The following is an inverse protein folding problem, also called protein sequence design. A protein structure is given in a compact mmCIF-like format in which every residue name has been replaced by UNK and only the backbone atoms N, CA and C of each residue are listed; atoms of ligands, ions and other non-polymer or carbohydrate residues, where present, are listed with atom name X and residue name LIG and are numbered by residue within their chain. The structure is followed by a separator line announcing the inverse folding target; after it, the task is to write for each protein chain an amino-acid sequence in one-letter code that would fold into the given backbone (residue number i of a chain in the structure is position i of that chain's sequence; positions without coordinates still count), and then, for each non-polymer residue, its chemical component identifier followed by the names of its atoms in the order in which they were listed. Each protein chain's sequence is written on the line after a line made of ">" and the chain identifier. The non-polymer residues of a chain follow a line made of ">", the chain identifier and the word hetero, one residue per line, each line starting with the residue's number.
data_IF_906336278558
#
_entry.id   IF_906336278558
#
_cell.length_a   1.000
_cell.length_b   1.000
_cell.length_c   1.000
_cell.angle_alpha   90.00
_cell.angle_beta   90.00
_cell.angle_gamma   90.00
#
_symmetry.space_group_name_H-M   'P 1'
#
loop_
_entity.id
_entity.type
_entity.pdbx_description
1 polymer ?
#
# COMPACT_ATOMS: atom_id res chain seq x y z
N UNK A 1 -64.91 -11.91 50.06
CA UNK A 1 -66.49 -11.84 49.65
C UNK A 1 -66.41 -11.41 48.33
N UNK A 2 -66.76 -12.28 47.22
CA UNK A 2 -67.42 -11.81 45.91
C UNK A 2 -66.43 -10.61 45.60
N UNK A 3 -66.79 -10.98 43.96
CA UNK A 3 -67.18 -11.85 42.74
C UNK A 3 -67.01 -11.05 41.34
N UNK A 4 -66.39 -12.11 40.55
CA UNK A 4 -66.42 -12.08 38.58
C UNK A 4 -66.58 -10.77 37.87
N UNK A 5 -65.95 -10.45 37.10
CA UNK A 5 -66.11 -9.86 36.15
C UNK A 5 -64.94 -10.46 34.54
N UNK A 6 -65.45 -11.26 33.96
CA UNK A 6 -64.95 -11.34 32.40
C UNK A 6 -65.34 -10.58 31.61
N UNK A 7 -64.20 -9.79 30.80
CA UNK A 7 -64.06 -9.92 29.71
C UNK A 7 -63.57 -9.99 28.44
N UNK A 8 -63.67 -11.23 27.44
CA UNK A 8 -63.29 -11.34 26.67
C UNK A 8 -63.01 -10.18 25.28
N UNK A 9 -61.41 -9.57 24.76
CA UNK A 9 -61.31 -9.36 23.26
C UNK A 9 -60.03 -8.31 23.61
N UNK A 10 -59.84 -8.12 21.61
CA UNK A 10 -58.89 -9.53 21.35
C UNK A 10 -57.32 -8.71 21.29
N UNK A 11 -56.43 -9.62 20.72
CA UNK A 11 -54.89 -9.23 20.32
C UNK A 11 -54.96 -8.32 19.38
N UNK A 12 -54.85 -7.21 19.55
CA UNK A 12 -54.30 -6.18 18.76
C UNK A 12 -52.64 -6.28 18.99
N UNK A 13 -52.31 -6.69 17.46
CA UNK A 13 -50.89 -6.88 17.46
C UNK A 13 -50.53 -5.49 16.90
N UNK A 14 -49.92 -4.65 18.01
CA UNK A 14 -49.40 -3.61 17.33
C UNK A 14 -48.13 -3.02 16.50
N UNK A 15 -48.54 -3.18 15.51
CA UNK A 15 -47.19 -3.36 14.23
C UNK A 15 -46.71 -1.79 14.75
N UNK A 16 -45.46 -1.11 15.54
CA UNK A 16 -45.24 0.10 15.45
C UNK A 16 -43.22 0.20 14.34
N UNK A 17 -43.78 0.12 13.00
CA UNK A 17 -42.85 1.33 12.61
C UNK A 17 -41.49 1.15 13.04
N UNK A 18 -40.95 0.29 11.86
CA UNK A 18 -39.59 0.43 11.25
C UNK A 18 -39.64 1.03 9.72
N UNK A 19 -39.57 2.42 10.02
CA UNK A 19 -39.37 3.50 8.53
C UNK A 19 -38.15 2.72 7.61
N UNK A 20 -38.73 1.84 6.61
CA UNK A 20 -38.21 2.26 4.85
C UNK A 20 -37.20 3.27 4.82
N UNK A 21 -36.06 3.21 5.39
CA UNK A 21 -34.87 3.73 4.59
C UNK A 21 -33.72 3.15 4.04
N UNK A 22 -33.85 1.39 4.11
CA UNK A 22 -32.60 0.48 4.04
C UNK A 22 -32.73 -0.14 2.47
N UNK A 23 -33.64 -0.12 2.27
CA UNK A 23 -34.30 -0.65 0.79
C UNK A 23 -34.62 -0.18 -0.71
N UNK A 24 -33.94 0.93 -0.45
CA UNK A 24 -33.78 1.41 -1.87
C UNK A 24 -32.57 2.75 -2.23
N UNK A 25 -31.03 1.89 -2.02
CA UNK A 25 -29.94 1.71 -2.41
C UNK A 25 -29.94 0.39 -2.71
N UNK A 26 -30.37 -0.48 -3.23
CA UNK A 26 -29.99 -1.78 -4.60
C UNK A 26 -30.73 -1.30 -5.60
N UNK A 27 -30.60 0.10 -6.58
CA UNK A 27 -31.21 0.36 -7.17
C UNK A 27 -30.87 -0.36 -8.65
N UNK A 28 -30.88 -1.49 -9.51
CA UNK A 28 -30.95 -1.99 -10.64
C UNK A 28 -29.40 -2.01 -11.03
N UNK A 29 -28.67 -2.64 -10.46
CA UNK A 29 -27.54 -2.96 -11.73
C UNK A 29 -28.30 -3.78 -13.21
N UNK A 30 -28.63 -3.24 -14.00
CA UNK A 30 -29.23 -3.48 -14.99
C UNK A 30 -28.22 -4.22 -15.82
N UNK A 31 -27.80 -5.06 -15.67
CA UNK A 31 -27.30 -5.76 -16.85
C UNK A 31 -27.81 -5.94 -17.99
N UNK A 32 -27.01 -4.86 -19.07
CA UNK A 32 -27.14 -4.88 -20.39
C UNK A 32 -26.76 -6.07 -20.77
N UNK A 33 -27.58 -6.32 -22.02
CA UNK A 33 -27.40 -7.02 -22.74
C UNK A 33 -26.08 -7.45 -23.70
N UNK A 34 -25.19 -8.41 -22.89
CA UNK A 34 -23.31 -7.93 -23.73
C UNK A 34 -23.41 -9.33 -24.54
N UNK A 35 -24.29 -9.08 -25.63
CA UNK A 35 -23.70 -9.26 -26.93
C UNK A 35 -22.99 -8.41 -27.98
N UNK A 36 -23.20 -6.95 -27.66
CA UNK A 36 -22.20 -6.35 -28.69
C UNK A 36 -20.74 -5.90 -28.80
N UNK A 37 -20.59 -6.35 -29.98
CA UNK A 37 -18.85 -6.35 -29.94
C UNK A 37 -18.28 -4.95 -30.17
N UNK A 38 -17.47 -4.91 -29.35
CA UNK A 38 -16.76 -2.98 -29.12
C UNK A 38 -15.86 -2.85 -30.21
N UNK A 39 -16.13 -1.95 -31.43
CA UNK A 39 -14.83 -2.16 -32.41
C UNK A 39 -13.92 -1.11 -31.69
N UNK A 40 -12.96 -1.73 -31.02
CA UNK A 40 -11.69 -1.01 -31.11
C UNK A 40 -10.95 -0.31 -32.36
N UNK A 41 -10.62 -1.50 -33.14
CA UNK A 41 -10.03 -1.42 -34.75
C UNK A 41 -11.58 -1.84 -35.69
N UNK A 42 -11.65 -0.41 -36.58
CA UNK A 42 -12.75 -0.62 -37.22
C UNK A 42 -12.69 -2.09 -38.59
N UNK A 43 -11.66 -1.99 -38.59
CA UNK A 43 -11.16 -2.55 -39.30
C UNK A 43 -10.06 -3.92 -39.13
N UNK A 44 -10.33 -4.46 -37.55
CA UNK A 44 -9.76 -5.22 -36.93
C UNK A 44 -10.07 -6.54 -37.76
N UNK A 45 -8.86 -7.53 -37.08
CA UNK A 45 -9.10 -8.72 -38.15
C UNK A 45 -9.04 -9.90 -37.08
N UNK A 46 -9.30 -9.61 -35.64
CA UNK A 46 -9.48 -10.50 -34.53
C UNK A 46 -10.72 -9.64 -33.93
N UNK A 47 -11.81 -10.89 -32.88
CA UNK A 47 -12.40 -10.88 -32.01
C UNK A 47 -11.79 -11.47 -30.69
N UNK A 48 -12.12 -10.27 -29.94
CA UNK A 48 -10.92 -10.72 -28.56
C UNK A 48 -12.54 -10.92 -27.11
N UNK A 49 -12.31 -12.11 -27.03
CA UNK A 49 -13.70 -12.29 -25.72
C UNK A 49 -12.78 -12.34 -24.29
N UNK A 50 -12.70 -11.14 -23.20
CA UNK A 50 -12.76 -11.38 -21.90
C UNK A 50 -13.67 -11.63 -20.65
N UNK A 51 -13.32 -12.49 -20.14
CA UNK A 51 -14.75 -13.20 -18.91
C UNK A 51 -13.71 -13.18 -18.01
N UNK A 52 -13.80 -12.63 -16.83
CA UNK A 52 -14.26 -12.27 -15.60
C UNK A 52 -14.75 -11.84 -14.52
N UNK A 53 -14.44 -13.03 -13.31
CA UNK A 53 -15.23 -13.08 -12.37
C UNK A 53 -15.19 -11.70 -11.63
N UNK A 54 -16.19 -11.36 -11.17
CA UNK A 54 -16.63 -10.06 -10.53
C UNK A 54 -17.38 -10.33 -8.93
N UNK A 55 -17.01 -10.36 -8.03
CA UNK A 55 -17.43 -10.40 -6.61
C UNK A 55 -18.56 -11.66 -6.77
N UNK A 56 -18.02 -13.06 -7.27
CA UNK A 56 -18.79 -14.32 -7.86
C UNK A 56 -19.75 -13.75 -8.89
N UNK A 57 -19.45 -12.77 -10.08
CA UNK A 57 -20.33 -13.18 -10.98
C UNK A 57 -19.31 -12.80 -12.10
N UNK A 58 -19.63 -13.68 -13.37
CA UNK A 58 -19.04 -13.52 -14.71
C UNK A 58 -19.34 -12.45 -15.28
N UNK A 59 -18.57 -11.13 -15.34
CA UNK A 59 -18.42 -10.42 -16.52
C UNK A 59 -18.03 -10.76 -18.08
N UNK A 60 -18.52 -10.39 -19.14
CA UNK A 60 -18.04 -10.91 -20.47
C UNK A 60 -18.07 -9.80 -21.17
N UNK A 61 -17.05 -9.19 -21.69
CA UNK A 61 -16.96 -8.28 -23.00
C UNK A 61 -16.39 -8.88 -24.24
N UNK A 62 -16.72 -8.53 -25.12
CA UNK A 62 -16.25 -8.68 -26.38
C UNK A 62 -15.96 -7.41 -27.30
N UNK A 63 -14.48 -7.86 -28.24
CA UNK A 63 -13.99 -6.79 -28.78
C UNK A 63 -13.32 -7.00 -30.22
N UNK A 64 -13.52 -6.33 -31.31
CA UNK A 64 -12.97 -6.18 -32.30
C UNK A 64 -11.66 -5.58 -32.42
N UNK A 65 -10.31 -6.12 -32.70
CA UNK A 65 -9.22 -5.95 -32.19
C UNK A 65 -8.42 -6.16 -33.80
N UNK A 66 -7.27 -5.59 -33.75
CA UNK A 66 -5.99 -5.37 -34.73
C UNK A 66 -5.26 -6.28 -33.58
N UNK A 67 -5.07 -7.48 -34.49
CA UNK A 67 -4.28 -8.55 -34.12
C UNK A 67 -2.74 -8.17 -34.55
N UNK A 68 -2.60 -7.44 -34.96
CA UNK A 68 -0.64 -6.93 -35.69
C UNK A 68 -0.75 -5.74 -34.33
N UNK A 69 -1.62 -4.68 -34.38
CA UNK A 69 -1.19 -4.12 -32.90
C UNK A 69 -0.85 -4.37 -31.84
N UNK A 70 -2.32 -5.67 -31.27
CA UNK A 70 -1.61 -6.69 -30.24
C UNK A 70 -0.88 -7.01 -29.92
N UNK A 71 0.21 -7.88 -31.30
CA UNK A 71 1.28 -8.39 -31.01
C UNK A 71 2.49 -7.24 -30.71
N UNK A 72 2.40 -5.91 -31.12
CA UNK A 72 3.71 -5.02 -31.44
C UNK A 72 3.00 -4.56 -29.86
N UNK A 73 2.33 -4.31 -29.75
CA UNK A 73 1.73 -3.49 -28.19
C UNK A 73 1.67 -4.27 -26.92
N UNK A 74 2.01 -5.96 -26.81
CA UNK A 74 1.64 -7.04 -25.94
C UNK A 74 2.69 -8.29 -25.75
N UNK A 75 3.70 -8.35 -25.36
CA UNK A 75 4.43 -9.73 -25.44
C UNK A 75 3.30 -10.94 -25.14
N UNK A 76 2.47 -11.28 -24.13
CA UNK A 76 1.56 -11.85 -24.44
C UNK A 76 0.85 -11.82 -25.73
N UNK A 77 0.20 -11.21 -26.16
CA UNK A 77 -0.85 -11.53 -27.57
C UNK A 77 0.38 -11.61 -28.64
N UNK A 78 1.68 -11.30 -28.99
CA UNK A 78 2.56 -11.64 -29.74
C UNK A 78 2.95 -13.30 -29.59
N UNK A 79 3.23 -13.81 -28.43
CA UNK A 79 3.64 -15.04 -27.97
C UNK A 79 2.32 -15.82 -28.60
N UNK A 80 1.21 -15.72 -28.02
CA UNK A 80 -0.12 -16.84 -27.84
C UNK A 80 -0.13 -16.35 -29.67
N UNK A 81 0.07 -15.26 -30.52
CA UNK A 81 -0.77 -15.59 -31.67
C UNK A 81 0.46 -15.77 -32.83
N UNK A 82 1.30 -16.20 -32.25
CA UNK A 82 2.82 -17.12 -32.83
C UNK A 82 2.51 -18.40 -33.29
N UNK A 83 2.85 -18.30 -34.84
CA UNK A 83 2.38 -19.31 -35.78
C UNK A 83 3.08 -20.76 -35.11
N UNK A 84 2.44 -21.81 -35.03
CA UNK A 84 2.99 -23.21 -34.58
C UNK A 84 3.55 -23.32 -32.98
N UNK A 85 2.95 -22.40 -32.36
CA UNK A 85 3.65 -22.58 -31.07
C UNK A 85 1.66 -22.56 -30.15
N UNK A 86 1.13 -22.10 -30.21
CA UNK A 86 -0.35 -22.71 -29.81
C UNK A 86 -0.90 -22.57 -30.49
N UNK A 87 -2.38 -23.51 -29.79
CA UNK A 87 -3.51 -23.66 -30.48
C UNK A 87 -3.96 -22.28 -31.66
N UNK A 88 -3.93 -21.37 -30.45
CA UNK A 88 -4.73 -20.19 -30.77
C UNK A 88 -4.24 -19.61 -32.16
N UNK A 89 -2.81 -19.38 -32.05
CA UNK A 89 -2.33 -19.12 -33.20
C UNK A 89 -2.17 -19.82 -34.47
N UNK A 90 -2.40 -21.00 -34.27
CA UNK A 90 -2.62 -22.09 -35.67
C UNK A 90 -4.20 -21.88 -35.68
N UNK A 91 -5.13 -21.72 -35.04
CA UNK A 91 -6.66 -21.40 -35.13
C UNK A 91 -6.75 -20.00 -36.23
N UNK A 92 -6.67 -18.99 -35.47
CA UNK A 92 -6.58 -17.84 -35.81
C UNK A 92 -5.87 -17.55 -37.72
N UNK A 93 -4.42 -18.27 -37.70
CA UNK A 93 -3.88 -18.08 -38.81
C UNK A 93 -4.81 -19.22 -39.82
N UNK A 94 -5.20 -20.09 -39.69
CA UNK A 94 -6.06 -20.84 -40.79
C UNK A 94 -7.36 -20.36 -41.33
N UNK A 95 -7.90 -19.57 -40.01
CA UNK A 95 -9.12 -18.95 -40.57
C UNK A 95 -8.73 -17.98 -41.39
N UNK A 96 -7.56 -17.22 -41.07
CA UNK A 96 -7.48 -15.90 -41.76
C UNK A 96 -7.28 -16.43 -42.83
N UNK A 97 -6.46 -17.51 -43.61
CA UNK A 97 -6.57 -18.30 -44.89
C UNK A 97 -7.50 -17.94 -45.63
N UNK A 98 -8.22 -18.60 -45.28
CA UNK A 98 -9.95 -19.05 -45.41
C UNK A 98 -10.68 -17.81 -45.44
N UNK A 99 -10.35 -16.82 -44.94
CA UNK A 99 -11.33 -15.34 -44.70
C UNK A 99 -10.83 -14.36 -46.21
N UNK A 100 -9.42 -14.45 -46.27
CA UNK A 100 -8.59 -14.05 -47.53
C UNK A 100 -9.16 -14.39 -48.85
N UNK A 101 -9.54 -15.76 -48.97
CA UNK A 101 -9.62 -16.38 -49.92
C UNK A 101 -11.26 -15.86 -50.46
N UNK A 102 -12.03 -16.01 -49.64
CA UNK A 102 -13.90 -15.60 -49.30
C UNK A 102 -13.43 -14.26 -49.79
N UNK A 103 -12.83 -13.25 -49.09
CA UNK A 103 -13.16 -11.99 -49.12
C UNK A 103 -12.04 -11.02 -49.77
N UNK A 104 -11.95 -10.02 -50.46
CA UNK A 104 -11.16 -9.20 -50.99
C UNK A 104 -10.21 -8.99 -50.03
N UNK A 105 -10.89 -8.08 -49.15
CA UNK A 105 -10.03 -7.52 -47.79
C UNK A 105 -10.77 -7.78 -46.72
N UNK A 106 -9.58 -8.41 -46.04
CA UNK A 106 -10.17 -8.05 -44.19
C UNK A 106 -10.96 -7.26 -43.70
N UNK A 107 -10.84 -6.12 -44.46
CA UNK A 107 -11.88 -4.95 -43.64
C UNK A 107 -13.41 -5.27 -43.69
N UNK A 108 -13.79 -6.09 -44.84
CA UNK A 108 -15.44 -6.15 -45.25
C UNK A 108 -15.41 -7.57 -44.75
N UNK A 109 -15.08 -8.11 -43.90
CA UNK A 109 -15.53 -9.56 -43.08
C UNK A 109 -16.82 -9.49 -42.13
N UNK A 110 -17.64 -10.03 -42.08
CA UNK A 110 -18.71 -9.78 -40.68
C UNK A 110 -18.00 -10.11 -39.27
N UNK A 111 -18.29 -9.43 -38.89
CA UNK A 111 -17.91 -9.11 -37.40
C UNK A 111 -17.97 -11.14 -36.74
N UNK A 112 -19.09 -11.77 -37.08
CA UNK A 112 -19.39 -13.24 -36.68
C UNK A 112 -18.69 -14.43 -37.51
N UNK A 113 -17.54 -13.77 -38.51
CA UNK A 113 -16.91 -14.73 -39.35
C UNK A 113 -15.43 -14.66 -38.75
N UNK A 114 -15.03 -13.86 -38.12
CA UNK A 114 -13.88 -13.37 -37.53
C UNK A 114 -13.45 -14.21 -36.79
N UNK A 115 -12.03 -14.44 -36.30
CA UNK A 115 -11.33 -15.57 -35.44
C UNK A 115 -11.78 -14.89 -33.76
N UNK A 116 -12.05 -15.74 -33.31
CA UNK A 116 -12.47 -15.50 -31.71
C UNK A 116 -11.33 -16.06 -30.90
N UNK A 117 -10.87 -15.48 -30.03
CA UNK A 117 -10.20 -15.65 -28.74
C UNK A 117 -10.79 -14.90 -27.66
N UNK A 118 -10.24 -16.49 -26.35
CA UNK A 118 -10.94 -15.81 -25.49
C UNK A 118 -10.13 -16.03 -24.48
N UNK A 119 -10.07 -15.08 -23.43
CA UNK A 119 -9.47 -14.29 -22.25
C UNK A 119 -10.00 -14.97 -20.71
N UNK A 120 -9.81 -15.56 -19.82
CA UNK A 120 -10.15 -15.63 -19.05
C UNK A 120 -9.11 -14.73 -18.14
N UNK A 121 -9.65 -13.94 -17.08
CA UNK A 121 -9.13 -13.93 -15.74
C UNK A 121 -8.13 -12.53 -15.80
N UNK A 122 -8.48 -11.51 -15.99
CA UNK A 122 -7.72 -10.17 -16.09
C UNK A 122 -6.47 -9.53 -14.98
N UNK A 123 -6.67 -10.30 -13.81
CA UNK A 123 -5.78 -10.43 -12.58
C UNK A 123 -7.03 -9.96 -11.57
N UNK A 124 -6.06 -9.77 -10.15
CA UNK A 124 -6.88 -9.11 -8.81
C UNK A 124 -7.22 -7.90 -9.00
N UNK A 125 -8.11 -7.16 -9.23
CA UNK A 125 -8.61 -6.31 -9.36
C UNK A 125 -9.67 -5.86 -8.63
N UNK A 126 -10.08 -4.27 -8.27
CA UNK A 126 -11.46 -4.49 -7.11
C UNK A 126 -12.76 -4.59 -8.28
N UNK A 127 -13.78 -4.60 -7.68
CA UNK A 127 -15.17 -4.39 -8.28
C UNK A 127 -15.10 -3.09 -8.96
N UNK A 128 -14.98 -3.17 -10.49
CA UNK A 128 -15.42 -2.19 -11.30
C UNK A 128 -16.14 -1.86 -11.94
N UNK A 129 -16.90 -1.10 -12.34
CA UNK A 129 -18.39 -0.89 -12.97
C UNK A 129 -18.63 -1.15 -14.21
N UNK A 130 -18.07 -1.07 -14.63
CA UNK A 130 -17.45 -2.16 -16.71
C UNK A 130 -16.15 -2.54 -16.84
N UNK A 131 -16.41 -4.01 -17.17
CA UNK A 131 -15.45 -4.49 -17.49
C UNK A 131 -14.64 -4.00 -18.57
N UNK A 132 -16.09 -4.06 -19.81
CA UNK A 132 -16.18 -3.50 -21.27
C UNK A 132 -15.32 -2.02 -21.48
N UNK A 133 -15.73 -1.15 -20.22
CA UNK A 133 -14.36 -0.25 -19.71
C UNK A 133 -13.10 0.23 -20.01
N UNK A 134 -13.26 -1.10 -18.79
CA UNK A 134 -11.61 -1.34 -18.38
C UNK A 134 -10.99 -2.00 -19.33
N UNK A 135 -11.17 -2.84 -20.25
CA UNK A 135 -10.66 -3.59 -21.36
C UNK A 135 -10.49 -2.75 -22.47
N UNK A 136 -11.58 -1.91 -23.05
CA UNK A 136 -11.39 -0.65 -23.89
C UNK A 136 -10.48 0.30 -23.58
N UNK A 137 -10.17 0.75 -22.36
CA UNK A 137 -9.39 1.67 -22.15
C UNK A 137 -7.87 1.03 -22.43
N UNK A 138 -7.37 -0.18 -21.88
CA UNK A 138 -6.46 -0.86 -22.58
C UNK A 138 -6.12 -1.08 -23.47
N UNK A 139 -6.99 -1.55 -24.23
CA UNK A 139 -7.35 -1.78 -25.82
C UNK A 139 -7.12 -0.48 -26.82
N UNK A 140 -7.45 0.73 -26.40
CA UNK A 140 -7.57 1.50 -27.16
C UNK A 140 -6.14 1.78 -26.93
N UNK A 141 -5.18 2.37 -25.98
CA UNK A 141 -4.04 2.63 -25.66
C UNK A 141 -3.00 1.76 -26.39
N UNK A 142 -3.48 0.20 -26.75
CA UNK A 142 -2.15 -0.95 -27.37
C UNK A 142 -2.45 -0.53 -28.78
N UNK A 143 -3.76 -0.07 -29.03
CA UNK A 143 -4.06 0.46 -30.49
C UNK A 143 -3.42 1.76 -30.90
N UNK A 144 -2.48 2.36 -30.18
CA UNK A 144 -2.07 3.72 -29.88
C UNK A 144 -3.04 4.76 -29.88
N UNK A 145 -4.22 4.79 -29.76
CA UNK A 145 -5.52 5.35 -29.88
C UNK A 145 -5.66 6.34 -28.26
N UNK A 146 -6.31 7.42 -28.21
CA UNK A 146 -6.48 7.88 -26.95
C UNK A 146 -7.85 7.44 -25.91
N UNK A 147 -7.88 7.36 -24.77
CA UNK A 147 -9.04 6.71 -23.50
C UNK A 147 -10.03 8.44 -23.29
N UNK A 148 -10.67 7.88 -23.17
CA UNK A 148 -12.26 9.02 -23.52
C UNK A 148 -12.00 9.90 -22.54
N UNK A 149 -11.88 9.46 -21.31
CA UNK A 149 -12.02 10.46 -19.56
C UNK A 149 -10.50 9.81 -19.28
N UNK A 150 -9.92 11.00 -18.37
CA UNK A 150 -9.08 10.96 -17.69
C UNK A 150 -9.60 10.11 -16.24
N UNK A 151 -8.83 8.86 -16.27
CA UNK A 151 -9.07 7.76 -15.40
C UNK A 151 -9.34 8.54 -13.98
N UNK A 152 -9.50 7.80 -12.60
CA UNK A 152 -9.81 7.92 -11.60
C UNK A 152 -8.62 7.14 -10.93
N UNK A 153 -7.71 7.54 -9.89
CA UNK A 153 -7.02 5.94 -9.52
C UNK A 153 -7.13 5.67 -9.01
N UNK A 154 -8.18 4.79 -8.78
CA UNK A 154 -8.74 3.32 -8.88
C UNK A 154 -8.51 3.45 -10.12
N UNK A 155 -9.12 3.33 -11.29
CA UNK A 155 -9.31 2.83 -12.48
C UNK A 155 -7.69 2.77 -13.08
N UNK A 156 -6.94 3.68 -13.18
CA UNK A 156 -5.23 3.44 -13.10
C UNK A 156 -4.67 2.27 -12.66
N UNK A 157 -5.16 2.00 -10.91
CA UNK A 157 -4.56 1.08 -10.78
C UNK A 157 -5.09 -0.34 -11.31
N UNK A 158 -6.18 -0.41 -11.45
CA UNK A 158 -6.77 -1.66 -12.56
C UNK A 158 -5.95 -2.03 -13.96
N UNK A 159 -6.43 -0.88 -14.25
CA UNK A 159 -5.54 -0.61 -15.71
C UNK A 159 -4.19 -0.86 -15.53
N UNK A 160 -3.35 -0.72 -14.87
CA UNK A 160 -1.79 -0.92 -14.41
C UNK A 160 -2.16 -2.62 -14.21
N UNK A 161 -2.54 -3.09 -13.77
CA UNK A 161 -3.38 -4.75 -12.63
C UNK A 161 -2.96 -5.50 -14.10
N UNK A 162 -4.15 -4.99 -15.14
CA UNK A 162 -4.83 -5.58 -16.32
C UNK A 162 -3.60 -5.70 -17.96
N UNK A 163 -2.90 -4.36 -17.62
CA UNK A 163 -1.73 -4.52 -18.44
C UNK A 163 -0.10 -5.37 -17.86
N UNK A 164 -0.21 -5.25 -16.56
CA UNK A 164 1.03 -6.38 -16.37
C UNK A 164 0.55 -8.44 -16.67
N UNK A 165 -1.02 -8.64 -16.72
CA UNK A 165 -1.15 -9.58 -16.90
C UNK A 165 -1.13 -9.66 -18.02
N UNK A 166 -1.11 -8.53 -19.06
CA UNK A 166 -0.69 -8.70 -20.71
C UNK A 166 0.33 -7.77 -20.92
N UNK A 167 1.64 -8.34 -20.24
CA UNK A 167 2.99 -7.69 -20.57
C UNK A 167 2.78 -6.54 -21.51
N UNK A 168 1.91 -5.59 -21.13
CA UNK A 168 2.02 -4.36 -21.72
C UNK A 168 2.23 -2.99 -20.86
N UNK A 169 2.73 -3.20 -19.44
CA UNK A 169 3.02 -2.16 -18.58
C UNK A 169 3.74 -1.02 -19.58
N UNK A 170 4.57 -0.96 -20.25
CA UNK A 170 5.29 -0.20 -20.97
C UNK A 170 4.75 0.77 -22.14
N UNK A 171 3.69 0.31 -22.45
CA UNK A 171 2.49 1.34 -23.36
C UNK A 171 1.83 1.89 -22.69
N UNK A 172 1.42 1.46 -21.35
CA UNK A 172 0.52 1.79 -20.35
C UNK A 172 1.16 3.22 -20.27
N UNK A 173 2.10 3.10 -19.20
CA UNK A 173 3.32 4.00 -18.78
C UNK A 173 3.27 5.33 -19.52
N UNK A 174 3.76 4.77 -20.95
CA UNK A 174 3.80 6.00 -22.15
C UNK A 174 3.11 6.97 -21.96
N UNK A 175 1.63 6.09 -22.28
CA UNK A 175 0.30 6.77 -22.39
C UNK A 175 0.29 7.91 -21.35
N UNK A 176 0.03 7.18 -19.96
CA UNK A 176 -0.03 8.01 -18.75
C UNK A 176 0.86 9.37 -18.54
N UNK A 177 2.41 8.86 -19.03
CA UNK A 177 3.18 10.31 -19.28
C UNK A 177 2.87 11.09 -19.78
N UNK A 178 2.51 10.30 -21.18
CA UNK A 178 2.68 11.30 -22.59
C UNK A 178 1.36 12.36 -22.01
N UNK A 179 0.31 11.93 -21.49
CA UNK A 179 -1.38 12.31 -20.99
C UNK A 179 -0.48 13.35 -19.49
N UNK A 180 0.26 12.66 -18.88
CA UNK A 180 0.17 13.70 -17.70
C UNK A 180 -0.73 13.25 -16.51
N UNK A 181 -1.70 12.12 -16.61
CA UNK A 181 -2.50 12.10 -15.23
C UNK A 181 -2.05 11.86 -14.32
N UNK A 182 -0.40 11.48 -13.89
CA UNK A 182 -0.40 11.67 -12.31
C UNK A 182 -0.07 12.88 -11.58
N UNK A 183 0.72 13.75 -12.81
CA UNK A 183 0.74 15.43 -12.64
C UNK A 183 -1.03 16.02 -11.93
N UNK A 184 -1.77 15.54 -12.99
CA UNK A 184 -3.13 16.07 -13.00
C UNK A 184 -3.88 15.74 -11.69
N UNK A 185 -3.46 14.54 -11.50
CA UNK A 185 -3.92 13.89 -10.17
C UNK A 185 -3.07 14.72 -9.07
N UNK A 186 -2.00 14.89 -8.86
CA UNK A 186 -1.23 15.42 -7.65
C UNK A 186 -1.93 16.93 -8.28
N UNK A 187 -1.74 17.89 -9.16
CA UNK A 187 -2.67 19.39 -9.36
C UNK A 187 -3.87 19.25 -8.43
N UNK A 188 -4.88 18.21 -8.78
CA UNK A 188 -6.10 18.46 -8.25
C UNK A 188 -6.49 17.49 -6.66
N UNK A 189 -5.09 17.25 -6.06
CA UNK A 189 -5.01 17.12 -4.65
C UNK A 189 -4.47 17.98 -4.11
N UNK A 190 -5.33 18.32 -2.56
CA UNK A 190 -4.97 19.80 -2.11
C UNK A 190 -4.46 18.82 -1.03
N UNK A 191 -3.03 19.67 -0.56
CA UNK A 191 -2.37 18.92 0.93
C UNK A 191 -3.52 18.43 2.13
N UNK A 192 -4.97 18.92 2.45
CA UNK A 192 -5.75 18.35 3.01
C UNK A 192 -6.47 17.90 2.58
N UNK A 193 -6.41 17.19 1.44
CA UNK A 193 -7.07 16.22 1.09
C UNK A 193 -5.99 14.83 0.73
N UNK A 194 -5.24 15.36 0.82
CA UNK A 194 -3.51 14.16 0.74
C UNK A 194 -3.37 13.79 2.32
N UNK A 195 -3.21 14.93 3.04
CA UNK A 195 -3.24 13.79 4.80
C UNK A 195 -5.15 13.13 4.70
N UNK A 196 -5.84 13.37 4.48
CA UNK A 196 -7.10 12.53 4.22
C UNK A 196 -7.07 11.14 3.52
N UNK A 197 -6.40 10.84 2.75
CA UNK A 197 -6.26 9.94 1.90
C UNK A 197 -6.53 8.45 2.82
N UNK A 198 -7.89 7.76 2.68
CA UNK A 198 -7.61 6.45 3.08
C UNK A 198 -6.55 5.16 2.92
N UNK A 199 -5.91 4.39 3.45
CA UNK A 199 -5.17 3.28 3.15
C UNK A 199 -5.46 3.22 1.86
N UNK A 200 -6.45 2.39 1.27
CA UNK A 200 -6.68 1.87 0.13
C UNK A 200 -6.16 2.84 -1.06
N UNK A 201 -6.53 4.23 -0.78
CA UNK A 201 -6.02 5.41 -1.61
C UNK A 201 -4.80 4.94 -1.74
N UNK A 202 -3.89 5.53 -0.50
CA UNK A 202 -2.56 5.55 -0.76
C UNK A 202 -1.88 3.89 -1.72
N UNK A 203 -1.92 2.64 -1.10
CA UNK A 203 -2.02 1.69 -1.74
C UNK A 203 -2.00 1.67 -3.32
N UNK A 204 -3.18 2.05 -3.52
CA UNK A 204 -4.00 2.27 -5.26
C UNK A 204 -2.84 3.31 -6.09
N UNK A 205 -2.56 4.32 -5.44
CA UNK A 205 -1.18 5.07 -5.87
C UNK A 205 0.11 4.89 -5.78
N UNK A 206 0.32 4.10 -4.31
CA UNK A 206 1.77 3.22 -4.81
C UNK A 206 2.17 2.37 -5.50
N UNK A 207 0.90 1.66 -6.06
CA UNK A 207 0.43 0.19 -6.45
C UNK A 207 0.95 1.14 -8.12
N UNK A 208 0.41 1.71 -8.68
CA UNK A 208 0.41 2.82 -9.95
C UNK A 208 1.70 2.87 -9.98
N UNK A 209 2.38 3.92 -9.00
CA UNK A 209 3.91 4.44 -8.73
C UNK A 209 4.76 3.48 -9.03
N UNK A 210 4.60 1.93 -8.60
CA UNK A 210 5.66 1.33 -8.49
C UNK A 210 5.02 0.14 -10.26
N UNK A 211 4.19 0.30 -10.26
CA UNK A 211 4.18 -0.43 -11.94
C UNK A 211 3.88 0.26 -12.93
N UNK A 212 3.39 1.43 -12.81
CA UNK A 212 3.62 2.62 -14.20
C UNK A 212 5.55 3.34 -13.74
N UNK A 213 6.27 3.34 -12.75
CA UNK A 213 7.72 3.86 -12.71
C UNK A 213 7.78 5.00 -12.19
N UNK A 214 6.62 5.43 -11.16
CA UNK A 214 6.42 7.23 -11.03
C UNK A 214 6.84 7.11 -9.62
N UNK A 215 8.50 7.27 -9.63
CA UNK A 215 9.31 7.80 -8.53
C UNK A 215 8.59 8.18 -7.00
N UNK A 216 8.37 9.86 -7.50
CA UNK A 216 7.57 10.71 -6.37
C UNK A 216 6.32 10.05 -5.49
N UNK A 217 5.93 9.03 -6.27
CA UNK A 217 4.60 8.49 -5.70
C UNK A 217 5.56 7.43 -4.53
N UNK A 218 6.44 6.22 -5.04
CA UNK A 218 6.91 4.88 -3.98
C UNK A 218 7.58 5.91 -3.15
N UNK A 219 7.97 6.78 -3.51
CA UNK A 219 8.74 7.47 -1.70
C UNK A 219 7.52 7.95 -0.83
N UNK A 220 7.03 8.64 -1.11
CA UNK A 220 5.77 9.92 -0.51
C UNK A 220 5.00 8.41 0.17
N UNK A 221 4.10 7.50 -0.94
CA UNK A 221 3.06 6.71 -0.51
C UNK A 221 3.69 5.47 0.45
N UNK A 222 4.75 5.29 0.50
CA UNK A 222 5.90 3.94 0.94
C UNK A 222 6.13 4.45 2.25
N UNK A 223 6.61 5.80 2.47
CA UNK A 223 6.79 6.60 3.88
C UNK A 223 5.87 6.31 4.56
N UNK A 224 4.07 6.92 3.86
CA UNK A 224 3.24 7.36 4.41
C UNK A 224 2.72 5.53 5.52
N UNK A 225 2.41 4.65 4.63
CA UNK A 225 2.02 2.92 4.84
C UNK A 225 2.73 2.88 5.89
N UNK A 226 4.37 3.20 6.09
CA UNK A 226 5.32 2.86 7.14
C UNK A 226 4.91 3.54 8.24
N UNK A 227 4.73 4.72 8.49
CA UNK A 227 4.73 5.82 9.55
C UNK A 227 3.17 5.63 10.07
N UNK A 228 1.64 5.28 9.32
CA UNK A 228 0.66 5.33 9.28
C UNK A 228 0.30 3.50 10.67
N UNK A 229 1.81 2.97 10.24
CA UNK A 229 1.09 1.28 10.71
C UNK A 229 0.18 0.36 9.53
N UNK A 230 0.06 0.53 8.35
CA UNK A 230 -1.24 0.22 7.41
C UNK A 230 -0.07 -1.55 6.95
N UNK A 231 0.73 -1.31 7.28
CA UNK A 231 1.84 -3.01 6.74
C UNK A 231 1.95 -3.98 7.47
N UNK A 232 2.01 -4.84 6.93
CA UNK A 232 2.39 -6.23 7.65
C UNK A 232 1.27 -7.26 8.17
N UNK A 233 -0.05 -7.04 7.71
CA UNK A 233 -1.21 -7.67 7.39
C UNK A 233 -0.99 -9.05 6.37
N UNK A 234 -1.36 -10.20 6.65
CA UNK A 234 -1.69 -10.91 5.25
C UNK A 234 -2.54 -10.48 4.59
N UNK A 235 -2.70 -10.27 3.27
CA UNK A 235 -3.87 -9.85 2.11
C UNK A 235 -4.46 -11.46 2.03
N UNK A 236 -6.11 -11.16 1.39
CA UNK A 236 -6.49 -12.37 1.18
C UNK A 236 -6.06 -11.91 -0.86
N UNK A 237 -5.95 -13.42 -1.17
CA UNK A 237 -5.88 -13.37 -2.74
C UNK A 237 -6.80 -13.41 -3.73
N UNK A 238 -8.02 -12.84 -2.50
CA UNK A 238 -9.66 -12.57 -3.57
C UNK A 238 -9.56 -11.04 -3.29
N UNK A 239 -8.90 -10.00 -2.66
CA UNK A 239 -8.55 -8.95 -2.61
C UNK A 239 -7.49 -8.17 -3.72
N UNK A 240 -8.21 -7.00 -4.15
CA UNK A 240 -7.23 -6.33 -5.46
C UNK A 240 -5.43 -6.10 -5.37
N UNK A 241 -4.68 -6.23 -6.06
CA UNK A 241 -3.65 -6.62 -6.16
C UNK A 241 -2.69 -5.29 -5.03
N UNK A 242 -2.93 -3.99 -4.70
CA UNK A 242 -3.00 -2.86 -4.43
C UNK A 242 -2.65 -3.67 -2.62
N UNK A 243 -3.37 -4.34 -2.13
CA UNK A 243 -3.40 -4.86 -0.71
C UNK A 243 -2.54 -5.94 -0.94
N UNK A 244 -1.94 -6.17 -1.75
CA UNK A 244 -0.14 -7.35 -2.02
C UNK A 244 0.52 -6.85 -2.53
N UNK A 245 1.13 -5.40 -2.63
CA UNK A 245 2.09 -4.91 -3.55
C UNK A 245 3.38 -5.51 -4.36
N UNK A 246 3.87 -5.54 -5.05
CA UNK A 246 4.48 -6.78 -6.01
C UNK A 246 5.79 -6.31 -6.16
N UNK A 247 6.86 -7.09 -6.74
CA UNK A 247 8.40 -6.77 -6.69
C UNK A 247 8.87 -6.89 -4.69
N UNK A 248 8.37 -7.64 -4.36
CA UNK A 248 9.10 -7.55 -2.61
C UNK A 248 8.79 -5.92 -1.82
N UNK A 249 7.41 -5.02 -2.71
CA UNK A 249 7.37 -4.07 -1.68
C UNK A 249 6.77 -3.95 -0.02
N UNK A 250 5.51 -5.26 -0.47
CA UNK A 250 5.02 -5.40 0.60
C UNK A 250 5.75 -5.67 2.10
N UNK A 251 6.68 -6.98 1.52
CA UNK A 251 7.72 -7.08 3.11
C UNK A 251 8.69 -5.63 3.50
N UNK A 252 9.10 -5.55 2.45
CA UNK A 252 9.87 -4.34 2.27
C UNK A 252 9.02 -3.53 2.83
N UNK A 253 7.86 -2.97 2.98
CA UNK A 253 7.53 -1.75 4.29
C UNK A 253 6.67 -2.63 5.48
N UNK A 254 7.06 -3.46 5.52
CA UNK A 254 6.72 -4.70 6.44
C UNK A 254 7.56 -4.23 7.39
N UNK A 255 8.86 -5.00 6.96
CA UNK A 255 10.37 -4.89 7.99
C UNK A 255 10.73 -2.99 7.88
N UNK A 256 10.34 -2.10 7.06
CA UNK A 256 11.19 -1.19 7.60
C UNK A 256 10.25 -0.24 8.80
N UNK A 257 8.61 -0.87 8.79
CA UNK A 257 7.82 -0.79 10.01
C UNK A 257 8.50 -0.74 11.07
N UNK A 258 8.89 -2.36 10.98
CA UNK A 258 8.90 -3.15 12.41
C UNK A 258 10.18 -2.72 13.15
N UNK A 259 11.59 -2.00 11.91
CA UNK A 259 12.78 -1.54 12.53
C UNK A 259 12.42 -0.13 12.85
N UNK A 260 11.17 1.01 12.63
CA UNK A 260 10.91 1.82 12.93
C UNK A 260 10.30 1.84 14.41
N UNK A 261 9.57 1.01 14.48
CA UNK A 261 9.28 0.77 16.05
C UNK A 261 10.30 -0.02 17.17
N UNK A 262 11.08 -0.90 16.52
CA UNK A 262 12.47 -1.13 17.14
C UNK A 262 13.19 -0.17 17.73
N UNK A 263 13.78 1.43 16.57
CA UNK A 263 13.70 2.43 17.06
C UNK A 263 13.33 3.16 18.16
N UNK A 264 12.13 3.44 17.69
CA UNK A 264 11.33 3.81 19.42
C UNK A 264 11.71 3.53 20.34
N UNK A 265 11.54 2.35 20.56
CA UNK A 265 11.74 0.98 21.70
C UNK A 265 12.78 1.26 21.92
N UNK A 266 14.18 1.00 21.06
CA UNK A 266 15.33 1.53 21.33
C UNK A 266 15.76 2.46 22.19
N UNK A 267 15.19 3.57 21.98
CA UNK A 267 15.34 4.48 22.92
C UNK A 267 15.04 4.53 24.54
N UNK A 268 13.36 4.02 24.43
CA UNK A 268 13.14 3.62 26.01
C UNK A 268 14.25 2.60 27.08
N UNK A 269 14.57 1.38 26.12
CA UNK A 269 15.71 0.81 26.57
C UNK A 269 16.39 1.01 27.08
N UNK A 270 17.21 2.17 26.15
CA UNK A 270 18.63 2.61 26.42
C UNK A 270 18.44 3.90 27.86
N UNK A 271 17.14 4.22 28.04
CA UNK A 271 17.14 5.16 29.33
C UNK A 271 17.06 4.05 30.19
N UNK A 272 15.85 3.24 29.71
CA UNK A 272 16.22 1.91 31.04
C UNK A 272 17.61 1.38 31.43
N UNK A 273 18.43 1.68 30.50
CA UNK A 273 19.75 0.96 30.73
C UNK A 273 20.50 1.69 31.18
N UNK A 274 20.49 2.73 31.02
CA UNK A 274 21.37 4.01 31.92
C UNK A 274 20.61 4.03 33.37
N UNK A 275 19.63 4.14 34.00
CA UNK A 275 18.96 4.33 35.30
C UNK A 275 19.58 3.16 36.03
N UNK A 276 19.38 1.72 35.42
CA UNK A 276 19.73 0.27 35.96
C UNK A 276 20.99 0.09 35.49
N UNK A 277 22.23 0.95 35.53
CA UNK A 277 23.35 0.55 34.86
C UNK A 277 23.97 0.87 36.91
N UNK A 278 24.98 0.27 37.18
CA UNK A 278 25.76 0.91 38.53
C UNK A 278 26.60 2.22 38.49
N UNK A 279 26.31 2.80 37.04
CA UNK A 279 26.97 3.91 37.06
C UNK A 279 26.10 5.19 37.21
N UNK A 280 26.44 6.33 38.38
CA UNK A 280 25.48 7.22 38.93
C UNK A 280 25.42 8.36 36.94
N UNK A 281 23.86 8.32 36.85
CA UNK A 281 23.70 9.38 36.23
C UNK A 281 23.18 10.93 36.82
N UNK A 282 22.83 11.22 37.95
CA UNK A 282 22.79 12.17 38.15
C UNK A 282 24.24 12.64 39.23
N UNK A 283 24.63 13.81 37.82
CA UNK A 283 26.05 14.70 38.18
C UNK A 283 25.83 16.01 38.46
N UNK A 284 25.62 16.34 39.41
CA UNK A 284 25.67 17.92 40.15
C UNK A 284 27.43 18.04 40.65
N UNK A 285 27.78 19.03 40.42
CA UNK A 285 28.63 19.54 40.80
C UNK A 285 29.45 19.30 42.52
N UNK A 286 28.42 19.30 42.86
CA UNK A 286 28.82 19.42 44.51
C UNK A 286 28.76 17.87 45.34
N UNK A 287 27.42 17.19 44.87
CA UNK A 287 27.07 15.72 45.55
C UNK A 287 25.94 15.29 44.34
N UNK A 288 26.57 13.93 43.77
CA UNK A 288 25.72 13.01 43.31
C UNK A 288 24.60 12.26 44.14
N UNK A 289 23.37 12.32 43.60
CA UNK A 289 22.43 12.02 44.37
C UNK A 289 21.63 10.47 43.99
N UNK A 290 22.12 9.29 44.56
CA UNK A 290 21.60 7.92 44.46
C UNK A 290 20.20 7.63 44.00
N UNK A 291 19.65 8.43 45.46
CA UNK A 291 17.97 8.70 45.69
C UNK A 291 17.43 9.24 44.21
N UNK A 292 18.19 10.15 43.83
CA UNK A 292 17.65 11.02 42.53
C UNK A 292 17.58 9.83 41.34
N UNK A 293 18.61 9.37 40.93
CA UNK A 293 18.83 8.35 39.99
C UNK A 293 17.47 7.20 39.99
N UNK A 294 17.41 6.46 41.21
CA UNK A 294 16.26 5.81 41.48
C UNK A 294 14.90 6.50 41.25
N UNK A 295 14.70 7.62 41.88
CA UNK A 295 13.14 8.62 41.11
C UNK A 295 12.95 8.66 40.02
N UNK A 296 14.20 9.38 39.63
CA UNK A 296 14.13 9.17 37.68
C UNK A 296 13.34 8.14 37.26
N UNK A 297 14.20 7.05 37.29
CA UNK A 297 13.75 5.42 36.96
C UNK A 297 12.33 5.03 37.48
N UNK A 298 11.72 5.46 38.56
CA UNK A 298 10.54 5.20 38.94
C UNK A 298 9.29 6.14 38.46
N UNK A 299 9.86 7.39 38.07
CA UNK A 299 9.23 8.17 37.11
C UNK A 299 8.80 7.87 35.63
N UNK A 300 10.30 7.25 35.61
CA UNK A 300 10.12 6.93 33.59
C UNK A 300 9.42 5.10 33.94
N UNK A 301 9.78 4.75 34.62
CA UNK A 301 8.90 3.44 34.21
C UNK A 301 7.38 3.62 34.22
N UNK A 302 6.95 4.56 35.27
CA UNK A 302 5.74 5.24 35.51
C UNK A 302 4.89 6.28 34.34
N UNK A 303 5.84 6.85 33.80
CA UNK A 303 5.53 7.20 32.62
C UNK A 303 5.06 6.15 30.91
N UNK A 304 6.10 5.44 31.03
CA UNK A 304 6.12 4.61 29.68
C UNK A 304 4.60 3.51 29.81
N UNK A 305 4.93 3.08 31.03
CA UNK A 305 3.73 2.61 31.34
C UNK A 305 2.36 3.14 31.09
N UNK A 306 2.09 4.34 31.44
CA UNK A 306 1.00 4.70 31.26
C UNK A 306 0.51 5.14 29.84
N UNK A 307 1.74 5.56 29.09
CA UNK A 307 2.06 6.12 27.78
C UNK A 307 1.53 4.88 26.75
N UNK A 308 1.25 3.37 28.04
CA UNK A 308 1.10 2.44 26.68
C UNK A 308 2.34 1.58 26.04
N UNK A 309 3.74 2.46 26.19
CA UNK A 309 4.65 1.79 24.98
C UNK A 309 5.38 0.89 26.08
N UNK A 310 5.68 0.61 27.62
CA UNK A 310 5.80 -0.40 28.34
C UNK A 310 5.12 -1.29 29.17
N UNK A 311 5.54 -2.56 29.03
CA UNK A 311 4.36 -3.80 29.56
C UNK A 311 5.88 -4.31 30.34
N UNK A 312 5.61 -4.16 32.41
CA UNK A 312 6.53 -4.91 32.66
C UNK A 312 5.68 -6.31 33.17
N UNK A 313 6.79 -7.00 32.47
CA UNK A 313 6.24 -8.96 32.23
C UNK A 313 7.74 -9.36 33.42
N UNK A 314 6.88 -10.24 34.37
CA UNK A 314 7.75 -11.68 35.26
C UNK A 314 8.94 -12.54 34.00
N UNK A 315 9.85 -12.52 34.25
CA UNK A 315 10.79 -13.66 33.29
C UNK A 315 10.78 -14.98 34.21
N UNK A 316 9.93 -15.17 35.30
CA UNK A 316 10.09 -16.16 36.22
C UNK A 316 9.13 -17.30 35.01
N UNK A 317 8.55 -16.86 34.60
CA UNK A 317 7.01 -18.40 33.91
C UNK A 317 7.61 -17.73 32.57
N UNK A 318 7.98 -18.38 31.71
CA UNK A 318 7.91 -18.15 30.04
C UNK A 318 6.63 -17.61 29.24
N UNK A 319 6.09 -16.93 28.97
CA UNK A 319 4.95 -16.71 28.22
C UNK A 319 4.92 -16.38 27.14
N UNK A 320 5.16 -17.31 25.66
CA UNK A 320 5.14 -17.66 24.58
C UNK A 320 4.36 -16.63 23.72
N UNK A 321 3.08 -16.01 24.32
CA UNK A 321 2.89 -14.59 23.38
C UNK A 321 3.61 -13.81 23.23
N UNK A 322 3.93 -13.48 21.73
CA UNK A 322 4.31 -12.95 20.90
C UNK A 322 3.62 -11.49 21.49
N UNK A 323 4.38 -10.08 21.98
CA UNK A 323 3.51 -8.94 22.21
C UNK A 323 3.11 -8.69 20.71
N UNK A 324 1.74 -7.96 20.94
CA UNK A 324 1.56 -7.68 19.64
C UNK A 324 1.75 -6.24 18.94
N UNK A 325 2.48 -6.31 18.08
CA UNK A 325 2.64 -5.05 17.28
C UNK A 325 2.12 -3.46 17.30
N UNK A 326 2.68 -2.49 17.55
CA UNK A 326 2.37 -1.23 17.22
C UNK A 326 1.60 -0.81 16.21
N UNK A 327 -0.18 -1.10 16.20
CA UNK A 327 -0.47 -0.40 15.07
C UNK A 327 -0.69 0.91 14.57
N UNK A 328 -0.55 1.52 15.46
CA UNK A 328 -0.66 3.21 15.16
C UNK A 328 -0.23 3.84 14.60
N UNK A 329 -0.44 5.19 14.43
CA UNK A 329 0.96 6.33 13.96
C UNK A 329 2.18 6.56 14.79
N UNK A 330 3.24 6.22 13.58
CA UNK A 330 4.58 6.00 14.40
C UNK A 330 4.50 7.84 15.35
N UNK A 331 4.33 8.60 14.06
CA UNK A 331 4.42 10.11 14.45
C UNK A 331 3.37 10.49 15.85
N UNK A 332 2.15 10.41 15.99
CA UNK A 332 1.54 9.73 17.32
C UNK A 332 1.79 9.34 18.06
N UNK A 333 2.88 8.37 18.08
CA UNK A 333 3.79 7.52 19.37
C UNK A 333 4.90 8.50 19.64
N UNK A 334 5.68 9.20 18.81
CA UNK A 334 6.59 10.12 19.03
C UNK A 334 6.11 11.28 20.30
N UNK A 335 4.79 11.62 19.45
CA UNK A 335 4.39 12.99 20.29
C UNK A 335 4.20 12.41 21.27
N UNK A 336 3.37 11.36 22.17
CA UNK A 336 2.93 11.12 22.86
C UNK A 336 4.21 10.75 23.95
N UNK A 337 4.99 10.64 23.65
CA UNK A 337 6.73 10.84 23.88
C UNK A 337 7.19 11.74 24.33
N UNK A 338 6.62 12.53 23.59
CA UNK A 338 7.53 14.20 23.94
C UNK A 338 6.54 15.05 24.77
N UNK A 339 5.55 14.07 25.63
CA UNK A 339 4.53 15.15 26.86
C UNK A 339 5.19 14.56 27.85
N UNK A 340 6.32 13.72 28.15
CA UNK A 340 7.15 13.47 29.16
C UNK A 340 7.47 14.60 30.27
N UNK A 341 7.12 14.72 31.13
CA UNK A 341 6.92 16.00 32.38
C UNK A 341 8.51 15.75 32.54
N UNK A 342 9.01 17.12 33.05
CA UNK A 342 10.33 17.49 33.66
C UNK A 342 9.74 17.19 35.30
N UNK A 343 10.45 15.82 35.52
CA UNK A 343 10.48 15.20 36.97
C UNK A 343 11.70 15.57 37.53
N UNK A 344 11.46 16.57 38.66
CA UNK A 344 12.80 16.90 40.24
C UNK A 344 12.14 15.99 41.00
N UNK A 345 13.08 15.72 41.57
CA UNK A 345 12.93 15.28 43.27
C UNK A 345 13.13 16.45 44.03
N UNK A 346 14.03 17.67 43.81
CA UNK A 346 13.65 18.90 44.50
C UNK A 346 14.36 20.17 43.59
N UNK A 347 14.56 20.83 44.19
CA UNK A 347 15.71 22.39 43.66
C UNK A 347 16.74 22.43 42.82
N UNK A 348 17.52 21.25 43.43
CA UNK A 348 18.76 20.86 43.19
C UNK A 348 19.05 19.90 41.79
N UNK A 349 18.02 19.37 41.64
CA UNK A 349 18.09 18.48 40.63
C UNK A 349 17.23 18.88 39.40
N UNK A 350 17.51 19.78 38.55
CA UNK A 350 16.61 20.76 37.75
C UNK A 350 17.01 20.04 36.06
N UNK A 351 18.63 18.99 36.33
CA UNK A 351 18.79 18.58 35.10
C UNK A 351 18.66 16.79 35.23
N UNK A 352 18.73 16.47 36.04
CA UNK A 352 18.43 14.96 36.27
C UNK A 352 17.05 14.41 35.46
N UNK A 353 16.07 15.03 35.07
CA UNK A 353 15.03 14.67 34.21
C UNK A 353 15.25 14.26 33.08
N UNK A 354 15.21 12.86 32.92
CA UNK A 354 14.42 12.29 31.28
C UNK A 354 14.02 13.50 30.38
N UNK A 355 13.55 13.94 30.45
CA UNK A 355 12.80 15.02 29.48
C UNK A 355 14.10 15.33 28.81
N UNK A 356 14.82 16.51 29.50
CA UNK A 356 15.78 17.22 28.48
C UNK A 356 16.91 15.86 27.76
N UNK A 357 16.89 15.20 27.98
CA UNK A 357 18.18 13.85 27.37
C UNK A 357 17.23 13.10 25.96
N UNK A 358 15.81 12.95 26.29
CA UNK A 358 15.16 12.23 25.56
C UNK A 358 14.49 13.04 24.61
N UNK A 359 14.45 14.46 24.32
CA UNK A 359 13.85 15.35 23.13
C UNK A 359 14.55 15.19 22.05
N UNK A 360 16.03 15.64 22.37
CA UNK A 360 16.77 15.74 20.96
C UNK A 360 17.05 14.14 20.64
N UNK A 361 16.71 13.13 21.19
CA UNK A 361 16.61 11.81 20.12
C UNK A 361 15.31 11.54 19.44
N UNK A 362 14.20 12.07 20.13
CA UNK A 362 12.97 11.72 19.67
C UNK A 362 12.73 12.97 18.26
N UNK A 363 13.45 14.27 18.84
CA UNK A 363 13.73 14.99 17.49
C UNK A 363 14.04 14.87 16.45
N UNK A 364 15.35 13.80 16.70
CA UNK A 364 16.52 13.14 15.28
C UNK A 364 15.30 12.28 15.03
N UNK A 365 15.09 11.07 15.38
CA UNK A 365 14.15 10.19 15.35
C UNK A 365 12.98 10.89 14.13
N UNK A 366 12.17 12.30 14.58
CA UNK A 366 11.28 12.99 13.92
C UNK A 366 11.72 13.29 12.44
N UNK A 367 13.22 13.56 12.18
CA UNK A 367 13.86 14.01 11.20
C UNK A 367 13.68 12.92 10.42
N UNK A 368 14.25 11.68 10.51
CA UNK A 368 14.95 10.67 9.99
C UNK A 368 13.00 9.54 9.32
N UNK A 369 12.12 10.06 10.05
CA UNK A 369 10.85 9.51 9.80
C UNK A 369 10.25 10.14 8.44
N UNK A 370 11.02 11.25 8.06
CA UNK A 370 10.17 11.75 7.05
C UNK A 370 11.03 11.41 5.97
N UNK A 371 11.84 10.43 5.62
CA UNK A 371 12.76 9.48 4.99
C UNK A 371 13.24 8.35 4.99
N UNK A 372 12.00 7.27 5.59
CA UNK A 372 11.58 5.85 5.81
C UNK A 372 11.01 5.31 4.27
N UNK A 373 10.59 6.07 4.16
CA UNK A 373 9.99 5.97 2.35
C UNK A 373 10.84 4.65 1.33
N UNK A 374 10.46 4.45 0.55
CA UNK A 374 11.47 3.54 -0.62
C UNK A 374 11.48 4.58 -1.67
N UNK A 375 12.73 5.06 -1.76
CA UNK A 375 13.78 6.14 -2.83
C UNK A 375 13.33 4.88 -4.09
N UNK A 376 12.40 5.37 -5.14
CA UNK A 376 12.30 5.04 -6.49
C UNK A 376 13.38 4.51 -7.08
N UNK A 377 14.58 5.42 -7.01
CA UNK A 377 15.63 5.05 -7.84
C UNK A 377 16.48 4.43 -7.60
N UNK A 378 17.11 4.31 -6.13
CA UNK A 378 17.64 3.34 -5.57
C UNK A 378 17.20 1.75 -5.53
N UNK A 379 15.54 2.15 -5.57
CA UNK A 379 15.08 0.34 -5.42
C UNK A 379 15.28 0.18 -6.77
N UNK A 380 14.89 0.62 -8.10
CA UNK A 380 15.24 0.39 -9.33
C UNK A 380 16.92 -0.32 -9.78
N UNK A 381 17.95 0.80 -9.28
CA UNK A 381 19.35 0.34 -9.92
C UNK A 381 20.60 -0.40 -8.82
N UNK A 382 19.54 0.00 -7.54
CA UNK A 382 20.61 -0.55 -6.45
C UNK A 382 20.12 -1.58 -5.40
N UNK A 383 18.87 -2.08 -5.82
CA UNK A 383 18.28 -2.77 -4.55
C UNK A 383 18.89 -3.85 -4.02
N UNK A 384 19.69 -4.70 -4.08
CA UNK A 384 20.87 -5.18 -3.38
C UNK A 384 21.47 -4.59 -2.31
N UNK A 385 21.90 -3.42 -2.64
CA UNK A 385 22.22 -2.61 -1.62
C UNK A 385 21.58 -1.56 -0.84
N UNK A 386 20.69 -1.68 -1.15
CA UNK A 386 19.37 -0.10 -0.45
C UNK A 386 18.28 -0.61 0.15
N UNK A 387 17.90 -2.03 -0.26
CA UNK A 387 16.62 -2.86 0.58
C UNK A 387 17.42 -2.96 1.46
N UNK A 388 16.71 -2.71 2.87
CA UNK A 388 16.83 -2.97 4.14
C UNK A 388 16.42 -4.49 4.54
N UNK A 389 15.72 -5.40 3.80
CA UNK A 389 15.79 -6.67 4.41
C UNK A 389 16.91 -7.73 3.77
N UNK A 390 17.25 -7.09 2.79
CA UNK A 390 18.14 -7.56 1.89
C UNK A 390 20.29 -7.09 3.01
N UNK A 391 20.05 -6.06 2.97
CA UNK A 391 21.30 -5.76 3.63
C UNK A 391 21.94 -6.54 4.60
N UNK A 392 23.05 -6.35 5.17
CA UNK A 392 23.26 -7.00 6.15
C UNK A 392 23.40 -5.93 6.96
N UNK A 393 22.78 -6.47 7.98
CA UNK A 393 22.21 -5.63 9.48
C UNK A 393 23.82 -5.28 9.84
N UNK A 394 24.19 -4.24 10.69
CA UNK A 394 25.42 -3.86 11.62
C UNK A 394 24.71 -3.83 12.81
N UNK A 395 25.85 -4.44 13.87
CA UNK A 395 26.08 -4.90 14.76
C UNK A 395 25.82 -3.86 16.10
N UNK A 396 25.98 -2.52 15.87
CA UNK A 396 26.53 -1.59 16.39
C UNK A 396 26.17 -0.57 15.38
N UNK A 397 25.36 0.52 15.91
CA UNK A 397 24.81 1.95 15.26
C UNK A 397 25.65 2.90 16.47
N UNK A 398 25.81 3.97 16.47
CA UNK A 398 26.84 4.71 17.10
C UNK A 398 26.00 6.45 16.59
N UNK A 399 25.48 7.36 17.08
CA UNK A 399 25.12 8.36 17.17
C UNK A 399 26.10 9.27 16.82
N UNK A 400 27.36 9.62 17.13
CA UNK A 400 28.41 10.02 16.62
C UNK A 400 28.87 9.94 15.22
N UNK A 401 28.56 11.83 14.43
CA UNK A 401 28.75 11.78 12.70
C UNK A 401 27.74 11.52 12.44
N UNK A 402 26.43 11.09 12.70
CA UNK A 402 25.01 10.59 11.93
C UNK A 402 24.47 12.26 11.95
N UNK A 403 24.07 12.43 10.39
CA UNK A 403 23.53 13.76 10.01
C UNK A 403 22.40 13.67 8.78
N UNK A 404 21.00 14.14 9.66
CA UNK A 404 19.74 13.48 8.28
C UNK A 404 20.04 14.78 7.46
N UNK A 405 20.75 15.19 7.29
CA UNK A 405 20.74 16.64 6.07
C UNK A 405 21.43 16.90 5.07
N UNK A 406 22.07 16.16 4.89
CA UNK A 406 22.82 15.31 3.47
C UNK A 406 21.85 15.15 2.65
N UNK A 407 21.82 16.12 1.04
CA UNK A 407 21.00 15.90 0.53
C UNK A 407 22.39 15.21 -0.80
N UNK A 408 21.72 13.98 -1.23
CA UNK A 408 22.05 12.89 -1.76
C UNK A 408 21.40 11.48 -1.54
N UNK A 409 21.46 10.60 -3.13
CA UNK A 409 21.46 9.40 -3.06
C UNK A 409 22.49 8.59 -2.47
N UNK A 410 22.37 7.45 -2.22
CA UNK A 410 23.77 6.39 -1.78
C UNK A 410 23.92 6.15 -0.15
N UNK A 411 24.87 7.12 -0.05
CA UNK A 411 25.76 6.78 1.18
C UNK A 411 24.30 7.41 2.52
N UNK A 412 23.35 8.34 2.01
CA UNK A 412 22.33 8.78 3.11
C UNK A 412 21.46 7.58 3.12
N UNK A 413 20.95 6.51 2.67
CA UNK A 413 20.01 5.81 2.35
C UNK A 413 21.08 4.58 3.01
N UNK A 414 22.20 4.29 3.07
CA UNK A 414 22.99 3.10 4.19
C UNK A 414 23.34 3.86 5.21
N UNK A 415 23.67 5.14 5.45
CA UNK A 415 23.50 5.88 6.98
C UNK A 415 22.08 5.50 7.74
N UNK A 416 20.73 6.02 7.26
CA UNK A 416 19.80 5.94 7.26
C UNK A 416 19.10 4.48 8.51
N UNK A 417 19.38 3.44 6.73
CA UNK A 417 19.23 2.25 7.03
C UNK A 417 20.09 1.58 7.90
N UNK A 418 21.70 2.15 8.45
CA UNK A 418 22.34 1.55 9.21
C UNK A 418 21.65 2.01 10.73
N UNK A 419 20.52 3.21 10.78
CA UNK A 419 20.75 3.45 11.96
C UNK A 419 19.26 2.62 12.09
N UNK A 420 18.64 2.48 11.59
CA UNK A 420 17.41 1.66 11.55
C UNK A 420 17.25 0.19 11.62
N UNK A 421 18.63 -0.32 11.22
CA UNK A 421 18.32 -1.84 11.13
C UNK A 421 19.40 -2.38 11.93
N UNK A 422 20.28 -1.58 12.81
CA UNK A 422 21.07 -2.07 13.62
C UNK A 422 20.61 -2.97 15.17
N UNK A 423 21.39 -4.07 15.20
CA UNK A 423 21.21 -4.68 16.38
C UNK A 423 21.07 -4.24 17.34
N UNK A 424 22.20 -3.22 17.40
CA UNK A 424 22.12 -2.01 18.93
C UNK A 424 22.62 -1.03 18.27
N UNK A 425 21.70 0.14 19.28
CA UNK A 425 22.22 1.73 19.03
C UNK A 425 22.78 2.25 20.43
N UNK A 426 24.12 3.02 20.07
CA UNK A 426 24.52 3.39 21.13
C UNK A 426 23.85 5.14 20.80
N UNK A 427 22.67 5.54 21.35
CA UNK A 427 21.88 6.72 21.49
C UNK A 427 23.15 8.12 22.46
N UNK A 428 24.08 7.09 23.05
CA UNK A 428 24.84 8.29 23.85
C UNK A 428 25.56 9.08 23.14
N UNK A 429 26.50 10.19 23.05
CA UNK A 429 27.11 10.91 22.89
C UNK A 429 28.77 10.91 22.84
#
# INVERSE_FOLDING_TARGET
>A
MATNGEERSPRKSTSNGRSSAVDSALGALSIEDESMVVPIATHGDLVLQVEHEIAGSSAHASFRVSASALKQSSRYFERLLQSGRFGEGVRVEALHRTLKEQYRSMDKVPVGELPVIKVQDVGRTSAIKSLTSLCADLLHILHGQDIQTNPLVANLANLSIVADRFDALHFVGAHVARKKFLRTIDGKTTAKAEVALSEEKVRQRLLVAVMLDHRPWIERYSARLIIKGWVGREADLSTPLWWDLPSRIEEELAYRRECVLENIQSIQSYFLGLYTSRERRCKLGYDSSAQCDSYQLGEMIRFFVRNGTLKLQGGVIENDEPSEQFTGDATVLLESLRQVPEYQIDRHHSHCGIRTQILPLLDLLGECLLRVGICGDCWADFRGEYAWMDAKRPLLWKRQGFSPRVLGHGNHHADLRAMFTATERDWGQ
#
